data_IF_548515259605
#
_entry.id   IF_548515259605
#
_cell.length_a   1.000
_cell.length_b   1.000
_cell.length_c   1.000
_cell.angle_alpha   90.00
_cell.angle_beta   90.00
_cell.angle_gamma   90.00
#
_symmetry.space_group_name_H-M   'P 1'
#
loop_
_entity.id
_entity.type
_entity.pdbx_description
1 polymer ?
#
# COMPACT_ATOMS: atom_id res chain seq x y z
N UNK A 1 -23.35 39.09 -44.58
CA UNK A 1 -24.27 39.57 -43.50
C UNK A 1 -25.33 38.31 -43.56
N UNK A 2 -25.32 37.40 -42.53
CA UNK A 2 -26.10 36.47 -42.36
C UNK A 2 -25.96 35.78 -41.10
N UNK A 3 -26.94 35.48 -39.67
CA UNK A 3 -26.86 35.59 -38.49
C UNK A 3 -26.37 34.66 -38.23
N UNK A 4 -25.34 34.01 -37.50
CA UNK A 4 -25.28 32.92 -36.52
C UNK A 4 -26.34 33.11 -35.35
N UNK A 5 -27.21 31.99 -34.96
CA UNK A 5 -27.66 31.74 -33.98
C UNK A 5 -26.61 31.59 -32.55
N UNK A 6 -26.91 32.63 -31.38
CA UNK A 6 -26.21 31.82 -30.14
C UNK A 6 -27.24 30.81 -29.46
N UNK A 7 -26.25 29.89 -29.21
CA UNK A 7 -26.92 28.86 -28.14
C UNK A 7 -27.38 29.53 -26.64
N UNK A 8 -28.41 28.37 -26.35
CA UNK A 8 -29.00 28.74 -25.02
C UNK A 8 -28.10 28.42 -24.07
N UNK A 9 -28.25 28.99 -22.80
CA UNK A 9 -27.45 28.87 -21.50
C UNK A 9 -27.53 27.40 -21.01
N UNK A 10 -26.33 27.36 -20.81
CA UNK A 10 -27.05 25.90 -20.23
C UNK A 10 -27.09 25.67 -18.57
N UNK A 11 -28.13 24.59 -18.60
CA UNK A 11 -28.32 24.71 -16.94
C UNK A 11 -27.34 24.30 -16.20
N UNK A 12 -27.32 24.88 -14.56
CA UNK A 12 -27.04 25.55 -13.28
C UNK A 12 -26.40 24.14 -13.28
N UNK A 13 -25.06 23.52 -13.15
CA UNK A 13 -24.47 22.73 -12.52
C UNK A 13 -24.57 22.43 -10.98
N UNK A 14 -24.87 20.84 -10.87
CA UNK A 14 -25.40 20.22 -9.56
C UNK A 14 -25.27 21.31 -8.32
N UNK A 15 -23.94 21.33 -8.00
CA UNK A 15 -23.06 22.29 -6.95
C UNK A 15 -23.89 23.23 -6.96
N UNK A 16 -24.42 24.20 -7.80
CA UNK A 16 -24.93 25.58 -7.46
C UNK A 16 -26.34 25.71 -6.80
N UNK A 17 -27.08 24.28 -7.38
CA UNK A 17 -28.16 23.78 -6.54
C UNK A 17 -28.41 23.68 -5.34
N UNK A 18 -26.98 22.79 -4.38
CA UNK A 18 -26.77 22.64 -3.40
C UNK A 18 -26.40 23.71 -2.71
N UNK A 19 -25.66 24.67 -2.68
CA UNK A 19 -25.58 25.93 -2.17
C UNK A 19 -26.82 26.69 -1.83
N UNK A 20 -27.60 26.66 -2.48
CA UNK A 20 -29.13 27.40 -2.36
C UNK A 20 -29.83 26.76 -2.08
N UNK A 21 -29.92 25.07 -1.44
CA UNK A 21 -30.86 24.60 -0.49
C UNK A 21 -30.28 24.49 0.68
N UNK A 22 -29.33 24.68 1.15
CA UNK A 22 -28.34 24.92 2.67
C UNK A 22 -28.60 26.42 2.79
N UNK A 23 -28.82 27.66 2.21
CA UNK A 23 -29.12 28.85 2.67
C UNK A 23 -30.61 28.97 2.77
N UNK A 24 -31.46 27.63 2.53
CA UNK A 24 -32.97 27.77 2.78
C UNK A 24 -33.37 26.88 4.09
N UNK A 25 -32.53 26.77 5.04
CA UNK A 25 -32.85 25.90 6.20
C UNK A 25 -33.16 24.43 5.90
N UNK A 26 -32.88 23.66 4.80
CA UNK A 26 -33.51 22.49 4.43
C UNK A 26 -32.63 21.34 4.87
N UNK A 27 -32.59 20.37 5.69
CA UNK A 27 -32.15 19.18 6.26
C UNK A 27 -31.86 18.22 5.14
N UNK A 28 -30.82 17.93 4.58
CA UNK A 28 -31.10 16.91 3.72
C UNK A 28 -31.33 15.66 4.05
N UNK A 29 -31.70 15.18 3.16
CA UNK A 29 -32.07 13.26 3.18
C UNK A 29 -31.33 12.27 4.18
N UNK A 30 -31.53 11.50 5.07
CA UNK A 30 -30.95 10.41 5.83
C UNK A 30 -29.45 10.17 5.15
N UNK A 31 -29.61 9.71 4.19
CA UNK A 31 -28.55 9.39 3.13
C UNK A 31 -27.41 10.02 3.15
N UNK A 32 -27.35 11.79 3.31
CA UNK A 32 -26.80 12.36 3.10
C UNK A 32 -25.86 12.81 4.87
N UNK A 33 -26.83 12.99 5.96
CA UNK A 33 -26.02 12.68 7.25
C UNK A 33 -25.22 11.08 7.60
N UNK A 34 -25.63 10.16 7.16
CA UNK A 34 -24.72 8.96 6.77
C UNK A 34 -23.34 8.89 6.65
N UNK A 35 -23.01 9.89 5.26
CA UNK A 35 -21.68 10.54 5.04
C UNK A 35 -20.77 11.73 6.20
N UNK A 36 -21.14 11.64 6.89
CA UNK A 36 -20.46 12.98 8.21
C UNK A 36 -20.13 12.00 8.59
N UNK A 37 -19.92 10.47 9.03
CA UNK A 37 -19.37 9.95 9.88
C UNK A 37 -18.03 9.52 9.74
N UNK A 38 -17.45 9.92 8.44
CA UNK A 38 -16.20 9.43 7.64
C UNK A 38 -15.81 11.06 7.22
N UNK A 39 -15.24 12.03 8.35
CA UNK A 39 -14.16 12.50 8.25
C UNK A 39 -12.77 11.87 7.60
N UNK A 40 -12.93 12.40 6.56
CA UNK A 40 -11.33 12.01 5.54
C UNK A 40 -10.12 12.62 6.26
N UNK A 41 -10.08 11.97 7.48
CA UNK A 41 -8.43 11.96 7.44
C UNK A 41 -7.54 12.35 6.22
N UNK A 42 -6.69 13.54 5.82
CA UNK A 42 -6.75 13.56 4.63
C UNK A 42 -5.34 12.87 4.05
N UNK A 43 -5.63 12.66 2.90
CA UNK A 43 -4.66 11.38 2.23
C UNK A 43 -3.40 10.88 2.85
N UNK A 44 -3.59 9.72 2.97
CA UNK A 44 -2.49 9.11 3.45
C UNK A 44 -0.59 9.56 2.54
N UNK A 45 -0.11 9.64 3.12
CA UNK A 45 1.59 10.14 2.83
C UNK A 45 2.29 9.57 3.32
N UNK A 46 3.87 9.72 2.49
CA UNK A 46 4.88 8.60 3.56
C UNK A 46 5.17 10.14 4.63
N UNK A 47 6.02 8.94 5.81
CA UNK A 47 5.98 9.31 7.39
C UNK A 47 4.36 9.87 8.06
N UNK A 48 3.46 9.55 7.20
CA UNK A 48 1.49 9.27 8.13
C UNK A 48 2.24 8.55 8.94
N UNK A 49 1.24 7.54 10.58
CA UNK A 49 0.88 7.25 11.33
C UNK A 49 0.18 6.31 10.20
N UNK A 50 0.13 5.28 10.53
CA UNK A 50 -0.65 3.96 9.60
C UNK A 50 -2.21 3.93 10.59
N UNK A 51 -3.42 4.46 10.17
CA UNK A 51 -4.10 4.26 10.44
C UNK A 51 -4.89 2.75 11.22
N UNK A 52 -5.12 2.95 12.68
CA UNK A 52 -5.62 2.04 13.34
C UNK A 52 -6.54 1.54 13.10
N UNK A 53 -6.99 0.33 13.06
CA UNK A 53 -8.31 -0.28 12.69
C UNK A 53 -8.49 -1.98 13.56
N UNK A 54 -9.72 -2.27 14.06
CA UNK A 54 -10.33 -3.64 14.30
C UNK A 54 -10.69 -4.56 13.09
N UNK A 55 -10.45 -5.60 12.65
CA UNK A 55 -10.88 -6.25 11.64
C UNK A 55 -11.15 -7.72 12.36
N UNK A 56 -11.99 -8.77 11.18
CA UNK A 56 -12.07 -10.49 11.25
C UNK A 56 -10.65 -10.91 10.03
N UNK A 57 -9.76 -11.47 10.34
CA UNK A 57 -9.25 -12.06 9.14
C UNK A 57 -9.45 -13.54 9.24
N UNK A 58 -8.74 -14.15 8.07
CA UNK A 58 -8.57 -15.28 8.05
C UNK A 58 -7.95 -16.35 8.93
N UNK A 59 -7.36 -15.23 10.03
CA UNK A 59 -6.65 -15.94 11.05
C UNK A 59 -7.16 -15.68 12.81
N UNK A 60 -8.08 -14.99 12.54
CA UNK A 60 -9.22 -14.52 13.88
C UNK A 60 -8.65 -12.54 13.71
N UNK A 61 -9.73 -12.19 14.88
CA UNK A 61 -10.09 -10.97 14.86
C UNK A 61 -8.30 -10.40 14.94
N UNK A 62 -8.19 -9.03 14.43
CA UNK A 62 -7.01 -8.21 15.01
C UNK A 62 -7.61 -7.00 15.43
N UNK A 63 -6.14 -6.26 16.05
CA UNK A 63 -6.53 -4.83 16.28
C UNK A 63 -4.89 -4.48 15.42
N UNK A 64 -5.10 -4.18 14.82
CA UNK A 64 -3.74 -3.64 13.60
C UNK A 64 -2.31 -3.11 13.96
N UNK A 65 -2.45 -1.93 14.94
CA UNK A 65 -1.05 -1.46 15.76
C UNK A 65 -0.64 -2.86 16.74
N UNK A 66 -1.72 -3.55 17.31
CA UNK A 66 -1.18 -4.85 18.42
C UNK A 66 -0.64 -5.80 16.85
N UNK A 67 -1.41 -5.93 16.09
CA UNK A 67 -0.67 -6.78 15.15
C UNK A 67 0.99 -6.39 14.58
N UNK A 68 0.98 -5.51 14.18
CA UNK A 68 2.07 -4.87 13.68
C UNK A 68 3.38 -5.22 15.10
N UNK A 69 3.07 -4.51 16.26
CA UNK A 69 4.13 -4.92 17.43
C UNK A 69 5.11 -4.11 17.14
N UNK A 70 6.58 -5.00 17.69
CA UNK A 70 7.53 -4.04 16.99
C UNK A 70 8.20 -4.80 15.51
N UNK A 71 7.34 -5.32 14.80
CA UNK A 71 7.81 -5.91 13.35
C UNK A 71 7.12 -5.25 12.09
N UNK A 72 8.11 -4.63 11.10
CA UNK A 72 7.53 -4.51 9.81
C UNK A 72 6.26 -5.37 9.24
N UNK A 73 5.31 -4.16 8.81
CA UNK A 73 4.72 -4.80 7.98
C UNK A 73 4.05 -4.20 6.19
N UNK A 74 3.62 -5.48 5.66
CA UNK A 74 2.94 -5.12 4.60
C UNK A 74 1.96 -5.69 4.68
N UNK A 75 1.12 -4.66 4.73
CA UNK A 75 -0.17 -4.06 4.01
C UNK A 75 -0.46 -4.07 2.93
N UNK A 76 -1.04 -5.21 2.07
CA UNK A 76 -1.67 -5.19 0.61
C UNK A 76 -2.80 -5.81 0.40
N UNK A 77 -3.57 -4.91 -0.61
CA UNK A 77 -5.24 -4.85 -1.36
C UNK A 77 -5.14 -5.40 -2.63
N UNK A 78 -5.98 -6.97 -2.71
CA UNK A 78 -6.78 -7.26 -3.84
C UNK A 78 -7.91 -6.92 -4.06
N UNK A 79 -8.48 -6.90 -5.53
CA UNK A 79 -9.73 -6.68 -5.99
C UNK A 79 -10.81 -7.33 -5.26
N UNK A 80 -10.57 -8.23 -5.33
CA UNK A 80 -11.77 -9.33 -5.67
C UNK A 80 -11.06 -10.87 -5.64
N UNK A 81 -11.72 -11.86 -5.13
CA UNK A 81 -11.58 -13.31 -4.55
C UNK A 81 -11.87 -14.12 -6.34
N UNK A 82 -11.40 -15.37 -6.29
CA UNK A 82 -11.37 -16.24 -7.09
C UNK A 82 -11.09 -15.29 -8.77
N UNK A 83 -10.47 -14.61 -8.57
CA UNK A 83 -9.90 -13.70 -9.95
C UNK A 83 -8.32 -14.16 -10.61
N UNK A 84 -8.41 -14.36 -11.88
CA UNK A 84 -6.77 -14.51 -12.18
C UNK A 84 -5.51 -13.84 -11.58
N UNK A 85 -5.73 -12.43 -11.69
CA UNK A 85 -4.52 -12.43 -11.19
C UNK A 85 -4.21 -12.01 -9.84
N UNK A 86 -5.49 -11.85 -9.25
CA UNK A 86 -4.96 -12.21 -7.28
C UNK A 86 -4.88 -13.31 -7.24
N UNK A 87 -5.26 -14.46 -7.93
CA UNK A 87 -4.43 -15.87 -7.84
C UNK A 87 -3.12 -15.85 -7.73
N UNK A 88 -2.47 -15.73 -8.79
CA UNK A 88 -1.19 -15.53 -9.07
C UNK A 88 -0.18 -14.27 -8.18
N UNK A 89 -1.36 -13.41 -7.77
CA UNK A 89 -0.37 -12.45 -6.53
C UNK A 89 -0.05 -13.18 -5.05
N UNK A 90 -1.19 -13.67 -5.01
CA UNK A 90 -1.32 -14.11 -2.92
C UNK A 90 -0.88 -15.11 -3.63
N UNK A 91 -0.34 -16.40 -4.15
CA UNK A 91 0.41 -17.55 -4.19
C UNK A 91 1.84 -16.71 -4.32
N UNK A 92 2.34 -15.92 -5.06
CA UNK A 92 3.75 -15.68 -5.10
C UNK A 92 4.16 -14.58 -3.74
N UNK A 93 3.37 -13.56 -3.35
CA UNK A 93 3.39 -13.38 -1.64
C UNK A 93 3.55 -14.74 -0.58
N UNK A 94 2.67 -15.52 -0.85
CA UNK A 94 2.65 -16.77 -0.21
C UNK A 94 4.23 -17.71 -0.16
N UNK A 95 4.48 -17.74 -1.40
CA UNK A 95 6.06 -18.22 -2.14
C UNK A 95 7.06 -17.42 -1.07
N UNK A 96 7.06 -16.20 -1.11
CA UNK A 96 7.84 -15.58 -0.93
C UNK A 96 8.08 -14.98 1.02
N UNK A 97 6.97 -15.67 1.44
CA UNK A 97 6.42 -15.04 2.49
C UNK A 97 7.58 -15.73 3.93
N UNK A 98 8.02 -16.55 3.62
CA UNK A 98 9.34 -17.14 4.34
C UNK A 98 10.72 -15.69 4.52
N UNK A 99 11.02 -15.27 3.22
CA UNK A 99 11.66 -13.96 2.95
C UNK A 99 11.41 -13.21 3.77
N UNK A 100 10.15 -12.42 3.68
CA UNK A 100 9.45 -11.40 4.34
C UNK A 100 9.78 -12.12 6.38
N UNK A 101 9.42 -13.00 6.61
CA UNK A 101 9.21 -13.72 7.37
C UNK A 101 10.90 -13.11 8.62
N UNK A 102 11.86 -14.10 7.48
CA UNK A 102 13.51 -13.78 7.60
C UNK A 102 13.60 -12.35 7.95
N UNK A 103 13.14 -11.39 7.72
CA UNK A 103 13.31 -9.80 7.60
C UNK A 103 12.77 -8.82 8.52
N UNK A 104 12.05 -9.98 9.41
CA UNK A 104 11.16 -9.07 10.46
C UNK A 104 10.12 -8.66 10.23
N UNK A 105 9.49 -9.04 9.07
CA UNK A 105 8.44 -8.73 8.19
C UNK A 105 7.28 -8.93 8.25
N UNK A 106 6.23 -8.98 8.64
CA UNK A 106 4.74 -9.59 8.49
C UNK A 106 3.87 -9.22 7.36
N UNK A 107 3.04 -10.31 6.78
CA UNK A 107 2.40 -9.75 5.54
C UNK A 107 0.97 -9.79 6.22
N UNK A 108 0.03 -9.23 5.38
CA UNK A 108 -1.73 -9.25 5.86
C UNK A 108 -2.23 -8.47 4.04
N UNK A 109 -2.91 -9.51 3.68
CA UNK A 109 -3.63 -9.08 2.98
C UNK A 109 -5.53 -8.88 3.23
N UNK A 110 -5.85 -7.72 1.80
CA UNK A 110 -6.95 -7.59 1.98
C UNK A 110 -7.89 -7.16 1.46
N UNK A 111 -9.11 -8.02 1.00
CA UNK A 111 -9.95 -7.23 -0.33
C UNK A 111 -11.26 -6.82 0.76
N UNK A 112 -12.60 -6.58 -0.09
CA UNK A 112 -13.75 -6.42 0.26
C UNK A 112 -14.75 -7.61 0.20
N UNK A 113 -14.07 -8.50 0.12
CA UNK A 113 -15.16 -10.34 0.07
C UNK A 113 -15.18 -10.70 2.02
N UNK A 114 -16.04 -11.73 2.38
CA UNK A 114 -15.84 -12.14 3.60
C UNK A 114 -14.95 -13.29 3.93
N UNK A 115 -14.58 -13.20 5.31
CA UNK A 115 -13.60 -14.76 5.71
C UNK A 115 -14.12 -15.93 5.46
N UNK A 116 -15.47 -16.41 4.70
CA UNK A 116 -15.88 -17.09 4.34
C UNK A 116 -15.36 -17.30 2.82
N UNK A 117 -14.90 -16.42 2.19
CA UNK A 117 -15.02 -16.13 0.79
C UNK A 117 -13.23 -16.70 0.38
N UNK A 118 -12.88 -15.75 1.76
CA UNK A 118 -11.26 -16.28 1.51
C UNK A 118 -10.82 -17.57 2.12
N UNK A 119 -11.29 -18.41 2.90
CA UNK A 119 -11.47 -19.61 3.30
C UNK A 119 -11.27 -20.70 2.18
N UNK A 120 -12.77 -20.50 1.17
CA UNK A 120 -12.86 -21.46 0.34
C UNK A 120 -11.64 -20.90 -0.77
N UNK A 121 -10.76 -19.61 -1.41
CA UNK A 121 -10.55 -19.15 -2.03
C UNK A 121 -8.80 -19.79 -1.84
N UNK A 122 -8.72 -19.48 -0.49
CA UNK A 122 -7.05 -19.81 0.32
C UNK A 122 -6.95 -21.49 -1.02
N UNK A 123 -7.49 -22.36 -0.76
CA UNK A 123 -7.46 -23.77 -1.27
C UNK A 123 -6.94 -24.10 -2.79
N UNK A 124 -7.63 -22.96 -3.68
CA UNK A 124 -7.16 -22.49 -4.97
C UNK A 124 -6.11 -21.97 -5.03
N UNK A 125 -5.93 -21.25 -4.27
CA UNK A 125 -4.19 -20.22 -4.17
C UNK A 125 -3.31 -21.35 -3.59
N UNK A 126 -3.64 -22.05 -2.75
CA UNK A 126 -2.38 -23.39 -2.24
C UNK A 126 -2.32 -24.33 -3.48
N UNK A 127 -3.23 -24.90 -4.28
CA UNK A 127 -3.13 -25.62 -5.48
C UNK A 127 -2.33 -25.11 -6.26
N UNK A 128 -3.03 -24.28 -7.05
CA UNK A 128 -2.20 -23.36 -8.08
C UNK A 128 -0.94 -23.39 -8.04
N UNK A 129 -0.31 -22.30 -6.82
CA UNK A 129 0.95 -22.35 -6.33
C UNK A 129 1.73 -22.99 -6.19
N UNK A 130 1.51 -24.05 -5.58
CA UNK A 130 2.19 -25.18 -4.95
C UNK A 130 2.78 -24.73 -3.39
N UNK A 131 2.34 -23.70 -2.65
CA UNK A 131 2.42 -22.74 -1.93
C UNK A 131 1.38 -22.91 -1.13
N UNK A 132 1.91 -22.93 0.59
CA UNK A 132 0.74 -23.04 1.68
C UNK A 132 0.84 -21.60 2.05
N UNK A 133 -0.73 -20.36 2.03
CA UNK A 133 -0.38 -18.99 2.01
C UNK A 133 -1.24 -19.10 3.68
N UNK A 134 0.17 -18.45 4.61
CA UNK A 134 -0.19 -18.48 5.75
C UNK A 134 -0.82 -17.11 6.98
N UNK A 135 0.17 -16.25 6.03
CA UNK A 135 -0.61 -14.50 6.33
C UNK A 135 -1.93 -14.53 6.82
N UNK A 136 -2.51 -13.36 7.63
CA UNK A 136 -3.70 -12.99 7.89
C UNK A 136 -4.39 -12.52 6.17
N UNK A 137 -5.87 -12.63 5.71
CA UNK A 137 -6.38 -12.20 4.88
C UNK A 137 -7.73 -10.84 5.70
N UNK A 138 -7.90 -10.32 5.66
CA UNK A 138 -8.60 -9.12 6.20
C UNK A 138 -10.13 -9.26 5.30
N UNK A 139 -11.30 -9.38 5.98
CA UNK A 139 -12.62 -9.32 4.88
C UNK A 139 -12.98 -8.12 5.83
N UNK A 140 -12.94 -7.11 4.52
CA UNK A 140 -13.33 -5.44 4.74
C UNK A 140 -14.67 -5.33 3.70
N UNK A 141 -15.72 -6.41 4.04
CA UNK A 141 -17.32 -6.35 3.78
C UNK A 141 -17.50 -5.01 3.53
N UNK A 142 -17.22 -4.12 4.57
CA UNK A 142 -17.93 -2.59 4.82
C UNK A 142 -17.04 -1.59 4.22
N UNK A 143 -15.39 -1.93 3.60
CA UNK A 143 -15.08 -1.50 2.90
C UNK A 143 -14.15 -0.38 4.24
N UNK A 144 -14.53 -0.61 5.32
CA UNK A 144 -13.71 0.36 6.24
C UNK A 144 -12.01 0.93 6.25
N UNK A 145 -11.81 -0.30 6.24
CA UNK A 145 -10.14 -0.36 6.02
C UNK A 145 -9.70 0.30 4.86
N UNK A 146 -10.49 -0.15 3.65
CA UNK A 146 -10.31 -0.04 2.18
C UNK A 146 -10.52 1.57 2.25
N UNK A 147 -11.29 2.32 2.70
CA UNK A 147 -11.56 3.61 2.48
C UNK A 147 -10.43 4.40 3.83
N UNK A 148 -10.59 3.86 4.77
CA UNK A 148 -8.92 4.47 5.95
C UNK A 148 -7.63 4.55 5.14
N UNK A 149 -7.70 3.95 4.23
CA UNK A 149 -6.26 3.51 3.21
C UNK A 149 -6.01 3.79 1.90
N UNK A 150 -7.07 4.57 1.40
CA UNK A 150 -7.48 4.89 0.20
C UNK A 150 -7.33 4.08 -1.35
N UNK A 151 -7.53 2.81 -0.36
CA UNK A 151 -7.64 1.50 -1.97
C UNK A 151 -8.53 1.29 -2.53
N UNK A 152 -10.00 2.54 -2.60
CA UNK A 152 -10.87 2.00 -3.27
C UNK A 152 -10.60 2.47 -5.01
N UNK A 153 -11.07 1.85 -6.01
CA UNK A 153 -11.40 2.48 -6.99
C UNK A 153 -11.59 3.69 -7.54
N UNK A 154 -11.68 5.15 -7.26
CA UNK A 154 -12.07 6.54 -7.10
C UNK A 154 -12.19 6.54 -8.98
N UNK A 155 -11.80 6.04 -9.57
CA UNK A 155 -11.48 6.41 -11.15
C UNK A 155 -12.56 5.61 -12.00
N UNK A 156 -12.11 4.25 -12.02
CA UNK A 156 -12.82 2.92 -12.74
C UNK A 156 -14.34 3.07 -11.77
N UNK A 157 -15.13 3.97 -12.63
CA UNK A 157 -16.83 3.69 -12.52
C UNK A 157 -17.15 2.13 -12.66
N UNK A 158 -16.45 1.62 -13.57
CA UNK A 158 -16.75 -0.22 -13.59
C UNK A 158 -15.97 -0.86 -13.39
N UNK A 159 -15.25 -0.91 -12.05
CA UNK A 159 -14.46 -1.66 -11.26
C UNK A 159 -15.29 -1.83 -9.84
N UNK A 160 -16.64 -2.36 -10.03
CA UNK A 160 -18.17 -2.06 -9.31
C UNK A 160 -18.87 -3.71 -8.78
N UNK A 161 -18.62 -4.05 -7.47
CA UNK A 161 -19.78 -4.57 -7.19
C UNK A 161 -20.50 -4.98 -7.55
N UNK A 162 -21.43 -6.09 -7.49
CA UNK A 162 -23.38 -6.43 -8.04
C UNK A 162 -23.72 -4.89 -7.28
N UNK A 163 -23.43 -4.37 -6.16
CA UNK A 163 -23.83 -3.34 -5.92
C UNK A 163 -23.64 -1.88 -6.15
N UNK A 164 -22.56 -2.15 -7.10
CA UNK A 164 -22.58 -0.32 -7.56
C UNK A 164 -21.11 -0.06 -6.70
N UNK A 165 -20.43 -0.76 -5.93
CA UNK A 165 -19.83 -0.18 -4.87
C UNK A 165 -18.64 -0.24 -5.60
N UNK A 166 -17.45 0.36 -5.44
CA UNK A 166 -16.09 0.28 -6.07
C UNK A 166 -15.07 -1.07 -5.28
N UNK A 167 -14.29 -1.66 -6.21
CA UNK A 167 -13.50 -2.56 -5.56
C UNK A 167 -12.35 -2.26 -5.03
N UNK A 168 -11.58 -2.86 -4.28
CA UNK A 168 -10.21 -2.36 -4.07
C UNK A 168 -9.30 -2.01 -5.02
N UNK A 169 -8.37 -1.14 -5.21
CA UNK A 169 -7.28 -1.54 -6.26
C UNK A 169 -6.39 -2.22 -5.75
N UNK A 170 -4.65 -2.58 -6.49
CA UNK A 170 -3.44 -3.15 -5.88
C UNK A 170 -2.85 -2.53 -4.94
N UNK A 171 -3.30 -1.79 -4.12
CA UNK A 171 -2.18 -1.02 -3.25
C UNK A 171 -1.49 -1.67 -2.47
N UNK A 172 -0.38 -1.70 -1.90
CA UNK A 172 1.12 -2.09 -1.26
C UNK A 172 1.64 -0.87 -0.31
N UNK A 173 1.35 -1.04 1.08
CA UNK A 173 1.81 -0.20 2.28
C UNK A 173 2.57 -0.73 3.07
N UNK A 174 4.12 -0.47 2.59
CA UNK A 174 5.58 -0.79 3.93
C UNK A 174 5.42 0.32 4.74
N UNK A 175 4.92 -0.79 6.32
CA UNK A 175 4.60 0.18 7.67
C UNK A 175 5.78 -0.31 8.45
N UNK A 176 6.74 0.77 9.22
CA UNK A 176 7.55 0.29 10.11
C UNK A 176 7.02 0.05 11.70
N UNK A 177 8.03 -0.60 12.32
CA UNK A 177 7.74 -0.83 13.68
C UNK A 177 7.07 0.66 14.41
N UNK A 178 7.14 1.53 14.34
CA UNK A 178 7.08 3.25 14.67
C UNK A 178 5.45 3.62 13.56
N UNK A 179 5.09 2.43 13.16
CA UNK A 179 3.22 2.57 12.63
C UNK A 179 3.72 3.18 11.65
N UNK A 180 5.29 4.13 10.89
CA UNK A 180 5.03 4.78 9.93
C UNK A 180 5.03 4.11 9.01
N UNK A 181 4.20 4.78 7.88
CA UNK A 181 4.10 4.08 6.31
C UNK A 181 5.24 4.56 5.61
N UNK A 182 6.30 4.03 5.29
CA UNK A 182 7.55 3.70 4.70
C UNK A 182 7.46 4.72 3.19
N UNK A 183 6.56 3.79 2.50
CA UNK A 183 6.23 3.19 1.03
C UNK A 183 4.91 2.67 1.36
N UNK A 184 4.69 3.39 -0.40
CA UNK A 184 3.15 3.23 -0.87
C UNK A 184 3.40 3.00 -2.33
N UNK A 185 2.85 1.64 -2.66
CA UNK A 185 2.63 1.78 -4.54
C UNK A 185 1.19 1.02 -4.44
N UNK A 186 0.82 1.65 -5.53
CA UNK A 186 -0.90 1.90 -6.05
C UNK A 186 -1.31 1.53 -7.30
N UNK A 187 -1.49 0.16 -7.83
CA UNK A 187 -1.60 -0.98 -9.20
C UNK A 187 -2.88 -0.70 -9.20
N UNK A 188 -3.42 -0.59 -10.50
CA UNK A 188 -4.85 -0.68 -11.14
C UNK A 188 -5.20 -2.29 -10.85
N UNK A 189 -6.45 -2.36 -11.11
CA UNK A 189 -6.72 -4.20 -11.20
C UNK A 189 -6.26 -5.11 -11.93
N UNK A 190 -6.03 -4.59 -13.60
CA UNK A 190 -5.63 -4.77 -14.54
C UNK A 190 -4.13 -5.27 -14.65
N UNK A 191 -3.22 -4.55 -13.86
CA UNK A 191 -2.05 -4.39 -13.54
C UNK A 191 -1.32 -5.54 -12.64
N UNK A 192 -0.79 -6.97 -12.49
CA UNK A 192 -0.34 -7.68 -11.90
C UNK A 192 1.17 -6.82 -11.00
N UNK A 193 1.24 -6.89 -9.92
CA UNK A 193 2.41 -6.33 -8.83
C UNK A 193 3.30 -7.40 -8.97
N UNK A 194 4.71 -6.52 -8.93
CA UNK A 194 6.14 -7.76 -9.01
C UNK A 194 6.42 -7.80 -7.31
N UNK A 195 6.47 -9.16 -6.75
CA UNK A 195 6.39 -9.41 -5.51
C UNK A 195 7.74 -9.44 -5.01
N UNK A 196 8.73 -9.38 -6.15
CA UNK A 196 10.45 -9.57 -5.82
C UNK A 196 10.78 -7.89 -4.91
N UNK A 197 9.76 -6.82 -6.04
CA UNK A 197 10.18 -5.53 -5.69
C UNK A 197 9.73 -5.03 -4.52
N UNK A 198 8.52 -5.67 -3.77
CA UNK A 198 8.18 -5.54 -2.51
C UNK A 198 9.66 -6.22 -1.66
N UNK A 199 9.90 -7.33 -2.04
CA UNK A 199 11.13 -7.76 -1.08
C UNK A 199 11.91 -6.59 -1.13
N UNK A 200 12.61 -6.15 -2.24
CA UNK A 200 13.68 -5.34 -2.50
C UNK A 200 13.74 -4.13 -2.21
N UNK A 201 12.32 -3.46 -2.10
CA UNK A 201 11.76 -2.06 -0.97
C UNK A 201 11.74 -2.57 0.18
N UNK A 202 11.66 -3.37 0.85
CA UNK A 202 12.16 -3.77 2.17
C UNK A 202 13.51 -3.76 2.48
N UNK A 203 14.04 -4.63 1.98
CA UNK A 203 15.20 -4.60 2.07
C UNK A 203 16.31 -3.25 1.71
N UNK A 204 15.87 -2.12 1.18
CA UNK A 204 16.62 -1.04 1.11
C UNK A 204 16.19 0.22 2.36
N UNK A 205 14.89 -0.16 2.97
CA UNK A 205 14.21 0.78 3.48
C UNK A 205 15.20 0.14 5.02
N UNK A 206 15.44 -0.99 5.57
CA UNK A 206 15.94 -1.86 6.20
C UNK A 206 17.24 -1.53 6.30
N UNK A 207 18.12 -1.71 5.58
CA UNK A 207 19.16 -1.39 5.46
C UNK A 207 19.96 -0.22 5.08
N UNK A 208 19.11 0.83 4.51
CA UNK A 208 18.93 2.26 4.75
C UNK A 208 18.93 2.85 6.41
N UNK A 209 17.86 2.52 7.35
CA UNK A 209 17.72 2.67 8.51
C UNK A 209 18.88 2.40 9.36
N UNK A 210 19.64 1.06 8.91
CA UNK A 210 21.03 0.18 9.88
C UNK A 210 22.34 0.94 9.15
N UNK A 211 22.04 1.55 8.14
CA UNK A 211 23.42 1.58 7.38
C UNK A 211 23.19 3.55 7.35
N UNK A 212 23.87 4.19 7.30
CA UNK A 212 23.73 5.91 6.95
C UNK A 212 24.11 6.18 5.81
N UNK A 213 23.85 5.42 4.79
CA UNK A 213 23.57 5.01 3.37
C UNK A 213 22.05 5.51 2.31
N UNK A 214 22.24 5.18 0.99
CA UNK A 214 21.13 5.53 0.43
C UNK A 214 21.36 4.44 -0.90
N UNK A 215 20.25 3.87 -1.44
CA UNK A 215 20.39 2.89 -2.06
C UNK A 215 19.96 3.48 -3.38
N UNK A 216 20.93 3.10 -4.31
CA UNK A 216 20.46 3.71 -6.01
C UNK A 216 19.52 2.95 -6.51
N UNK A 217 19.66 3.88 -7.94
CA UNK A 217 18.38 2.88 -8.91
C UNK A 217 18.70 1.82 -9.25
N UNK A 218 17.78 0.70 -8.82
CA UNK A 218 17.78 -0.52 -9.52
C UNK A 218 18.69 -1.39 -8.25
N UNK A 219 19.16 -1.01 -7.09
CA UNK A 219 19.83 -1.28 -6.64
C UNK A 219 19.02 -3.21 -5.91
N UNK A 220 20.15 -3.91 -6.38
CA UNK A 220 19.77 -5.01 -4.96
C UNK A 220 21.07 -5.47 -4.16
N UNK A 221 20.56 -6.33 -2.84
CA UNK A 221 21.56 -6.70 -1.87
C UNK A 221 22.92 -7.45 -2.27
N UNK A 222 23.82 -6.69 -2.45
CA UNK A 222 25.59 -6.65 -2.34
C UNK A 222 25.63 -5.71 -3.63
N UNK A 223 25.17 -5.23 -4.44
CA UNK A 223 25.25 -3.77 -5.14
C UNK A 223 26.09 -2.57 -4.22
N UNK A 224 26.94 -1.46 -4.75
CA UNK A 224 27.41 -0.15 -4.19
C UNK A 224 26.03 0.36 -3.87
N UNK A 225 26.39 0.96 -2.35
CA UNK A 225 25.44 1.64 -2.42
C UNK A 225 25.91 3.38 -2.07
N UNK A 226 24.85 4.28 -1.88
CA UNK A 226 25.78 5.57 -2.01
C UNK A 226 25.73 6.15 0.13
N UNK A 227 26.72 6.82 0.18
CA UNK A 227 27.08 7.50 1.21
C UNK A 227 25.82 8.86 1.51
N UNK A 228 25.28 8.65 2.80
CA UNK A 228 24.49 9.42 2.78
C UNK A 228 25.09 11.14 2.67
N UNK A 229 23.79 11.80 1.93
CA UNK A 229 24.33 13.03 2.45
C UNK A 229 24.77 13.91 2.80
N UNK A 230 23.96 13.29 4.21
CA UNK A 230 24.32 14.40 5.53
C UNK A 230 25.86 13.38 5.93
N UNK A 231 26.16 12.78 6.09
CA UNK A 231 27.33 12.04 6.42
C UNK A 231 28.93 12.83 5.95
N UNK A 232 29.24 13.52 6.58
CA UNK A 232 30.58 13.93 5.75
C UNK A 232 31.42 13.73 5.43
N UNK A 233 32.93 13.86 4.96
CA UNK A 233 33.97 13.05 4.25
C UNK A 233 34.89 12.65 5.21
N UNK A 234 34.88 13.53 6.45
CA UNK A 234 35.68 12.78 7.39
C UNK A 234 35.12 11.57 8.58
N UNK A 235 33.62 11.69 8.32
CA UNK A 235 32.98 10.52 8.95
C UNK A 235 32.99 9.57 7.99
N UNK A 236 32.48 9.88 6.86
CA UNK A 236 32.50 8.62 6.32
C UNK A 236 33.77 7.71 5.74
N UNK A 237 35.25 8.26 6.41
CA UNK A 237 36.51 7.65 6.25
C UNK A 237 36.58 6.37 7.04
N UNK A 238 35.66 6.75 8.16
CA UNK A 238 35.81 5.97 9.58
C UNK A 238 34.11 5.14 9.05
N UNK A 239 33.47 5.11 8.89
CA UNK A 239 32.06 4.65 8.77
C UNK A 239 32.58 3.55 7.31
N UNK A 240 32.77 3.72 6.70
CA UNK A 240 33.04 3.39 4.92
C UNK A 240 34.27 3.30 4.73
N UNK A 241 35.26 2.79 5.21
CA UNK A 241 36.39 3.29 4.90
C UNK A 241 37.08 2.89 3.30
N UNK A 242 36.06 2.03 2.55
CA UNK A 242 36.24 1.73 1.17
C UNK A 242 35.42 2.87 0.27
N UNK A 243 34.49 3.65 1.19
CA UNK A 243 34.24 4.69 -0.21
C UNK A 243 35.15 5.66 -1.53
N UNK A 244 34.05 5.46 -2.46
CA UNK A 244 34.70 6.66 -3.53
C UNK A 244 33.78 7.18 -4.10
N UNK A 245 34.67 8.53 -3.82
CA UNK A 245 33.92 9.95 -4.41
C UNK A 245 34.00 10.22 -6.11
N UNK A 246 32.99 9.93 -6.66
CA UNK A 246 32.87 10.20 -7.93
C UNK A 246 32.40 11.53 -8.01
N UNK A 247 31.35 12.57 -7.35
CA UNK A 247 31.51 13.95 -7.53
C UNK A 247 31.47 14.11 -5.75
N UNK A 248 31.71 15.61 -5.92
CA UNK A 248 31.36 15.83 -4.22
C UNK A 248 29.90 15.46 -3.58
N UNK A 249 29.11 15.32 -4.04
CA UNK A 249 27.47 14.81 -3.86
C UNK A 249 27.47 13.35 -3.92
N UNK A 250 28.33 12.65 -4.75
CA UNK A 250 28.25 11.23 -5.19
C UNK A 250 29.02 10.65 -4.79
N UNK A 251 28.69 9.53 -3.99
CA UNK A 251 29.85 8.90 -3.36
C UNK A 251 29.69 7.76 -2.93
N UNK A 252 30.25 6.54 -3.73
CA UNK A 252 29.55 5.08 -3.16
C UNK A 252 30.68 4.54 -2.33
N UNK A 253 29.67 3.38 -1.60
CA UNK A 253 30.27 2.33 -1.21
C UNK A 253 30.19 1.09 -1.45
N UNK A 254 30.98 0.26 -1.00
CA UNK A 254 30.41 -1.34 -1.64
C UNK A 254 29.91 -1.74 0.08
N UNK A 255 28.82 -2.55 -0.15
CA UNK A 255 28.40 -2.89 0.71
C UNK A 255 27.75 -4.20 0.93
N UNK A 256 28.47 -5.39 1.31
CA UNK A 256 28.40 -6.56 0.98
C UNK A 256 27.49 -7.20 1.70
N UNK A 257 25.88 -8.57 0.61
CA UNK A 257 24.81 -8.94 1.17
C UNK A 257 24.43 -8.96 1.92
N UNK A 258 25.46 -9.90 2.98
CA UNK A 258 25.61 -10.16 4.55
C UNK A 258 25.52 -9.55 4.91
N UNK A 259 25.90 -8.05 4.62
CA UNK A 259 26.05 -7.01 6.25
C UNK A 259 24.39 -5.85 5.34
N UNK A 260 23.59 -6.64 4.52
CA UNK A 260 22.62 -5.78 4.15
C UNK A 260 21.26 -6.62 5.59
N UNK A 261 19.86 -5.83 5.11
CA UNK A 261 18.70 -6.54 5.58
C UNK A 261 18.59 -8.42 5.20
N UNK A 262 19.23 -8.19 3.54
CA UNK A 262 18.98 -9.65 3.00
C UNK A 262 20.49 -10.78 3.69
N UNK A 263 20.52 -10.19 4.51
CA UNK A 263 21.61 -11.32 5.49
C UNK A 263 20.83 -12.42 6.77
N UNK A 264 19.60 -13.21 6.17
CA UNK A 264 19.07 -13.75 6.93
C UNK A 264 19.09 -14.99 6.58
#
# INVERSE_FOLDING_TARGET
MSSDPRPAPYPATPLRRWWRALKNGHQPPAVAQRASFYQAKGSLRLGSIAPNFKAETTTGPIDFHEFIGDKWVVLFSHPEDYTPVCTTELGAFAKLEPEFTKRGVKLIGLSANTIESHGGWIKDIDEISGSKLSFPIIGDKERKVAYAYDMLDHQDTTNVDAKGIAFTIRSVFIIDPKKTIRLILSYPASTGRNTAEVLRVVDSLQTGDKHRITTPINWIPGDDVIVHPSVKNEEAKTLFPQFRIVKPYLRFTPLPKDQTSAAV
#
